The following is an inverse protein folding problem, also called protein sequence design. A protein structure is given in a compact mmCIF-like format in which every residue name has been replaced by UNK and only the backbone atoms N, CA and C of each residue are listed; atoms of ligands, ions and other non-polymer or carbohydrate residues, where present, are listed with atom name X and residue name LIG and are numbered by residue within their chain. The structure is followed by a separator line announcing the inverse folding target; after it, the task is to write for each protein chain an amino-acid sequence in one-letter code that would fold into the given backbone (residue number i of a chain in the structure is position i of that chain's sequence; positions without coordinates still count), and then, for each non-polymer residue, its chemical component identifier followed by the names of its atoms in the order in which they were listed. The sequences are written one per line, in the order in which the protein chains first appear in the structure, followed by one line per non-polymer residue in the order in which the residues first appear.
data_IF_773129135755
#
_entry.id   IF_773129135755
#
_cell.length_a   1.000
_cell.length_b   1.000
_cell.length_c   1.000
_cell.angle_alpha   90.00
_cell.angle_beta   90.00
_cell.angle_gamma   90.00
#
_symmetry.space_group_name_H-M   'P 1'
#
loop_
_entity.id
_entity.type
_entity.pdbx_description
1 polymer ?
#
# COMPACT_ATOMS: atom_id res chain seq x y z
N UNK A 1 12.07 -7.03 -3.60
CA UNK A 1 12.28 -5.78 -2.00
C UNK A 1 12.00 -6.19 -0.92
N UNK A 2 12.69 -5.27 0.57
CA UNK A 2 12.45 -5.40 1.82
C UNK A 2 11.01 -4.98 2.03
N UNK A 3 10.75 -6.01 3.23
CA UNK A 3 9.85 -5.54 4.10
C UNK A 3 9.63 -4.38 4.58
N UNK A 4 8.96 -3.13 4.53
CA UNK A 4 9.41 -2.01 5.19
C UNK A 4 7.82 -1.09 4.86
N UNK A 5 8.54 0.39 5.73
CA UNK A 5 7.59 1.60 5.03
C UNK A 5 8.31 2.11 4.41
N UNK A 6 7.34 2.41 3.32
CA UNK A 6 7.97 3.56 1.68
C UNK A 6 7.25 4.46 1.52
N UNK A 7 7.57 5.70 0.75
CA UNK A 7 6.68 6.75 0.14
C UNK A 7 6.98 6.24 -1.20
N UNK A 8 5.63 7.04 -1.83
CA UNK A 8 5.72 6.44 -3.21
C UNK A 8 5.14 8.05 -4.01
N UNK A 9 6.45 8.37 -5.58
CA UNK A 9 6.61 9.47 -6.22
C UNK A 9 5.10 9.60 -6.32
N UNK A 10 4.51 10.70 -6.12
CA UNK A 10 3.32 11.62 -6.17
C UNK A 10 3.20 11.71 -7.74
N UNK A 11 3.81 11.75 -8.44
CA UNK A 11 4.19 11.53 -9.91
C UNK A 11 3.39 10.55 -10.71
N UNK A 12 3.63 8.98 -10.13
CA UNK A 12 3.34 7.95 -10.63
C UNK A 12 2.13 7.52 -9.65
N UNK A 13 1.94 8.03 -8.76
CA UNK A 13 0.33 8.13 -8.05
C UNK A 13 -0.89 8.63 -8.87
N UNK A 14 -0.09 10.06 -9.29
CA UNK A 14 -0.95 10.55 -10.02
C UNK A 14 -1.60 9.98 -11.76
N UNK A 15 -0.35 9.51 -12.09
CA UNK A 15 -0.59 8.61 -13.42
C UNK A 15 -1.33 7.40 -13.37
N UNK A 16 -0.89 6.72 -12.17
CA UNK A 16 -2.38 5.74 -11.76
C UNK A 16 -3.84 6.08 -11.58
N UNK A 17 -3.73 7.36 -10.50
CA UNK A 17 -5.21 7.67 -10.34
C UNK A 17 -6.05 8.26 -11.75
N UNK A 18 -5.14 9.13 -12.52
CA UNK A 18 -5.36 9.45 -14.03
C UNK A 18 -6.05 8.03 -15.11
N UNK A 19 -5.32 6.85 -15.21
CA UNK A 19 -5.50 5.97 -15.69
C UNK A 19 -6.74 5.69 -15.13
N UNK A 20 -7.40 5.52 -13.50
CA UNK A 20 -8.63 4.84 -13.22
C UNK A 20 -9.86 5.69 -13.79
N UNK A 21 -9.49 7.40 -13.26
CA UNK A 21 -10.25 7.84 -13.76
C UNK A 21 -10.56 8.30 -15.17
N UNK A 22 -9.96 7.97 -15.79
CA UNK A 22 -9.97 7.90 -17.68
C UNK A 22 -10.62 6.40 -17.70
N UNK A 23 -10.60 5.34 -17.60
CA UNK A 23 -11.01 4.70 -17.67
C UNK A 23 -12.40 4.46 -16.89
N UNK A 24 -12.54 4.45 -15.63
CA UNK A 24 -14.31 4.54 -14.91
C UNK A 24 -14.98 5.81 -14.48
N UNK A 25 -14.18 6.89 -14.62
CA UNK A 25 -14.57 7.84 -14.15
C UNK A 25 -14.43 7.86 -12.83
N UNK A 26 -13.80 7.42 -11.86
CA UNK A 26 -13.55 7.26 -10.62
C UNK A 26 -12.52 6.84 -10.19
N UNK A 27 -11.07 7.39 -9.27
CA UNK A 27 -10.43 6.71 -8.49
C UNK A 27 -10.03 6.06 -7.23
N UNK A 28 -9.93 4.94 -7.01
CA UNK A 28 -9.48 4.63 -5.22
C UNK A 28 -7.94 4.12 -4.85
N UNK A 29 -7.38 4.56 -6.25
CA UNK A 29 -5.97 4.61 -5.63
C UNK A 29 -5.46 5.98 -4.59
N UNK A 30 -4.89 5.77 -3.58
CA UNK A 30 -5.21 6.39 -2.45
C UNK A 30 -3.86 7.26 -2.65
N UNK A 31 -4.34 8.47 -2.35
CA UNK A 31 -3.77 10.31 -1.96
C UNK A 31 -2.31 10.01 -1.13
N UNK A 32 -1.07 9.73 -1.57
CA UNK A 32 0.02 9.62 -1.09
C UNK A 32 0.95 11.16 -0.14
N UNK A 33 0.22 12.17 -0.54
CA UNK A 33 0.49 13.45 -0.02
C UNK A 33 -0.35 14.18 0.31
N UNK A 34 -0.23 14.97 1.19
CA UNK A 34 -1.78 15.98 1.90
C UNK A 34 -0.72 17.22 2.52
N UNK A 35 -1.35 18.14 2.83
CA UNK A 35 -1.11 19.63 2.76
C UNK A 35 0.88 19.67 3.70
N UNK A 36 -0.19 18.78 4.87
CA UNK A 36 1.22 18.85 5.89
C UNK A 36 1.49 17.58 6.26
N UNK A 37 1.11 16.51 5.22
CA UNK A 37 1.81 14.80 5.85
C UNK A 37 1.99 14.28 4.42
N UNK A 38 2.98 13.15 4.57
CA UNK A 38 3.39 12.19 3.52
C UNK A 38 2.79 10.74 4.24
N UNK A 39 2.25 10.56 3.27
CA UNK A 39 1.66 9.13 3.62
C UNK A 39 2.31 7.28 2.90
N UNK A 40 3.02 7.25 4.00
CA UNK A 40 3.50 5.93 3.42
C UNK A 40 2.11 4.65 3.26
N UNK A 41 2.93 3.90 2.53
CA UNK A 41 2.64 2.46 2.07
C UNK A 41 3.86 1.55 3.00
N UNK A 42 2.70 0.01 2.98
CA UNK A 42 3.68 -1.12 3.90
C UNK A 42 3.91 -1.88 2.63
N UNK A 43 5.05 -2.89 2.46
CA UNK A 43 5.07 -4.18 1.56
C UNK A 43 6.71 -4.30 1.51
N UNK A 44 6.75 -5.32 0.40
CA UNK A 44 5.85 -5.81 -0.53
C UNK A 44 5.02 -6.97 0.19
N UNK A 45 3.26 -6.84 0.08
CA UNK A 45 2.50 -7.22 0.87
C UNK A 45 1.99 -8.57 -0.19
N UNK A 46 2.37 -8.51 -1.21
CA UNK A 46 1.62 -9.40 -2.52
C UNK A 46 2.50 -9.61 -3.80
N UNK A 47 3.30 -10.21 -4.37
CA UNK A 47 3.85 -10.21 -6.00
C UNK A 47 2.77 -11.28 -6.84
N UNK A 48 2.09 -10.85 -8.00
CA UNK A 48 1.79 -11.22 -8.97
C UNK A 48 2.89 -11.20 -9.91
N UNK A 49 3.06 -12.33 -10.66
CA UNK A 49 4.58 -12.63 -11.42
C UNK A 49 5.09 -11.67 -11.05
N UNK A 50 6.14 -10.58 -11.84
CA UNK A 50 7.27 -9.37 -11.47
C UNK A 50 6.28 -8.49 -11.15
N UNK A 51 5.18 -8.12 -10.71
CA UNK A 51 4.93 -7.17 -10.01
C UNK A 51 4.51 -6.72 -8.36
N UNK A 52 5.31 -5.94 -8.11
CA UNK A 52 5.18 -5.72 -6.70
C UNK A 52 4.00 -5.06 -5.70
N UNK A 53 3.14 -5.88 -4.87
CA UNK A 53 1.95 -4.72 -4.88
C UNK A 53 2.10 -4.17 -3.06
N UNK A 54 1.96 -3.53 -2.88
CA UNK A 54 1.97 -2.47 -1.48
C UNK A 54 0.66 -1.85 -1.18
N UNK A 55 0.57 -1.53 0.47
CA UNK A 55 -0.79 -1.42 0.99
C UNK A 55 -0.07 -0.41 1.56
N UNK A 56 -1.57 0.80 1.74
CA UNK A 56 -1.37 2.25 2.31
C UNK A 56 -1.99 1.88 3.66
N UNK A 57 -1.32 2.78 4.83
CA UNK A 57 -1.19 2.84 6.27
C UNK A 57 -2.59 3.93 6.01
N UNK A 58 -3.42 3.69 7.29
CA UNK A 58 -4.25 4.61 6.91
C UNK A 58 -5.07 4.66 8.86
N UNK A 59 -5.01 5.85 9.02
CA UNK A 59 -5.94 6.10 10.48
C UNK A 59 -7.25 5.97 10.61
N UNK A 60 -8.19 4.97 9.44
CA UNK A 60 -9.30 4.17 10.12
C UNK A 60 -9.33 2.98 10.91
N UNK A 61 -10.03 3.22 11.74
CA UNK A 61 -10.01 2.01 12.76
C UNK A 61 -11.10 1.51 12.97
N UNK A 62 -11.59 1.30 11.66
CA UNK A 62 -12.92 0.20 12.02
C UNK A 62 -13.05 -0.71 11.63
N UNK A 63 -13.07 -2.02 11.77
CA UNK A 63 -13.01 -3.67 11.08
C UNK A 63 -14.02 -3.35 10.18
N UNK A 64 -12.51 -4.21 8.71
CA UNK A 64 -13.52 -4.41 7.87
C UNK A 64 -13.15 -6.12 7.02
N UNK A 65 -13.81 -6.44 6.20
CA UNK A 65 -13.34 -7.81 5.75
C UNK A 65 -11.66 -7.27 4.88
N UNK A 66 -11.87 -6.23 4.18
CA UNK A 66 -10.93 -6.02 3.30
C UNK A 66 -9.70 -5.21 3.99
N UNK A 67 -9.62 -5.46 5.37
CA UNK A 67 -8.56 -4.65 6.20
C UNK A 67 -8.22 -5.38 7.24
N UNK A 68 -7.10 -5.01 7.92
CA UNK A 68 -6.19 -5.63 9.26
C UNK A 68 -6.19 -3.88 10.31
N UNK A 69 -6.66 -3.80 11.12
CA UNK A 69 -6.18 -2.83 12.29
C UNK A 69 -4.68 -3.04 12.85
N UNK A 70 -4.06 -2.21 13.09
CA UNK A 70 -2.87 -2.10 13.42
C UNK A 70 -3.47 -1.76 14.88
N UNK A 71 -2.73 -2.24 15.50
CA UNK A 71 -2.89 -2.51 16.94
C UNK A 71 -1.84 -2.03 17.96
N UNK A 72 -1.39 -1.16 18.59
CA UNK A 72 0.32 -1.28 19.51
C UNK A 72 -0.19 -1.09 21.33
N UNK A 73 0.88 -1.51 21.58
CA UNK A 73 0.59 -1.18 23.04
C UNK A 73 0.95 0.34 23.46
N UNK A 74 0.25 0.76 24.07
CA UNK A 74 0.71 2.30 24.95
C UNK A 74 0.02 2.63 26.34
N UNK A 75 1.21 2.69 27.14
CA UNK A 75 1.07 2.94 28.33
C UNK A 75 0.35 1.79 29.10
N UNK A 76 0.56 0.35 28.92
CA UNK A 76 -0.01 -0.76 29.15
C UNK A 76 -1.41 -1.31 28.34
N UNK A 77 -2.06 -0.41 27.60
CA UNK A 77 -3.22 -0.40 26.57
C UNK A 77 -3.25 -0.75 25.65
N UNK A 78 -3.93 -1.65 24.97
CA UNK A 78 -3.97 -2.14 23.44
C UNK A 78 -4.99 -1.19 23.03
N UNK A 79 -4.12 0.28 21.83
CA UNK A 79 -4.63 1.17 20.98
C UNK A 79 -5.01 0.84 19.59
N UNK A 80 -5.58 0.74 18.76
CA UNK A 80 -6.01 0.82 17.36
C UNK A 80 -5.36 2.18 16.79
N UNK A 81 -4.08 2.31 16.23
CA UNK A 81 -3.48 3.19 15.39
C UNK A 81 -4.14 3.51 14.05
N UNK A 82 -4.43 2.50 13.64
CA UNK A 82 -4.94 2.21 12.35
C UNK A 82 -5.36 0.69 11.46
N UNK A 83 -5.03 1.09 10.27
CA UNK A 83 -5.11 -0.28 9.30
C UNK A 83 -4.27 -0.15 8.02
N UNK A 84 -4.26 -1.24 7.57
CA UNK A 84 -3.82 -2.14 6.64
C UNK A 84 -4.99 -1.65 5.77
N UNK A 85 -4.96 -1.16 4.50
CA UNK A 85 -6.60 -1.32 3.84
C UNK A 85 -6.00 -2.34 2.28
N UNK A 86 -6.67 -3.26 2.24
CA UNK A 86 -6.25 -4.23 0.79
C UNK A 86 -6.63 -3.97 -0.90
N UNK A 87 -8.06 -3.19 -0.30
CA UNK A 87 -9.22 -2.79 -1.19
C UNK A 87 -8.06 -1.84 -2.13
N UNK A 88 -7.35 -1.04 -1.21
CA UNK A 88 -6.85 -0.02 -1.73
C UNK A 88 -5.05 -0.05 -2.08
N UNK A 89 -4.59 -1.33 -2.08
CA UNK A 89 -3.31 -1.85 -2.42
C UNK A 89 -3.25 -1.50 -3.84
N UNK A 90 -2.03 -1.55 -4.22
CA UNK A 90 -1.56 -0.83 -5.63
C UNK A 90 -0.25 -1.13 -6.36
N UNK A 91 -0.23 -1.58 -7.23
CA UNK A 91 1.68 -1.57 -7.52
C UNK A 91 2.21 -0.77 -8.04
N UNK A 92 3.52 -0.62 -7.36
CA UNK A 92 4.75 0.11 -7.37
C UNK A 92 5.85 -0.14 -8.09
N UNK A 93 6.56 0.60 -8.89
CA UNK A 93 7.74 0.31 -9.56
C UNK A 93 8.78 0.58 -8.20
N UNK A 94 9.94 -0.63 -8.35
CA UNK A 94 11.27 0.06 -7.25
C UNK A 94 12.08 1.60 -7.56
N UNK A 95 11.65 2.09 -8.72
CA UNK A 95 12.01 3.27 -8.57
C UNK A 95 11.56 4.60 -7.96
N UNK A 96 10.05 4.29 -7.98
CA UNK A 96 8.96 5.34 -7.67
C UNK A 96 9.05 4.81 -5.89
N UNK A 97 9.64 4.42 -5.33
CA UNK A 97 9.48 4.04 -3.61
C UNK A 97 11.12 4.55 -3.12
N UNK A 98 10.55 4.84 -2.00
CA UNK A 98 11.99 5.90 -1.12
C UNK A 98 11.50 5.31 -0.03
N UNK A 99 11.90 4.79 0.78
CA UNK A 99 12.13 3.72 1.97
C UNK A 99 12.12 5.02 3.24
N UNK A 100 11.17 4.46 4.17
CA UNK A 100 11.09 5.73 5.31
C UNK A 100 12.46 5.17 6.06
N UNK A 101 13.20 6.47 6.45
CA UNK A 101 14.23 6.59 7.58
C UNK A 101 13.28 6.39 8.62
N UNK A 102 13.34 5.85 9.50
CA UNK A 102 12.76 6.21 11.01
C UNK A 102 13.70 6.84 11.80
N UNK A 103 14.67 7.39 11.32
CA UNK A 103 15.84 8.72 12.18
C UNK A 103 15.39 10.01 11.60
N UNK A 104 14.96 10.43 10.60
CA UNK A 104 15.00 11.26 9.69
C UNK A 104 14.29 12.47 11.16
N UNK A 105 14.99 13.63 10.63
CA UNK A 105 15.27 14.86 11.55
C UNK A 105 13.77 15.33 11.30
N UNK A 106 12.93 14.78 10.27
CA UNK A 106 11.82 15.68 9.76
C UNK A 106 10.71 15.37 10.57
N UNK A 107 11.11 14.23 11.82
CA UNK A 107 10.16 13.22 13.06
C UNK A 107 10.49 13.69 14.11
N UNK A 108 9.69 14.07 14.81
CA UNK A 108 9.56 14.14 16.57
C UNK A 108 10.16 12.86 17.11
N UNK A 109 10.76 12.86 18.04
CA UNK A 109 11.10 11.63 19.40
C UNK A 109 9.72 11.34 19.61
N UNK A 110 8.58 11.73 19.41
CA UNK A 110 7.35 10.71 20.20
C UNK A 110 6.99 10.04 18.78
N UNK A 111 6.81 10.57 17.49
CA UNK A 111 6.42 10.07 16.18
C UNK A 111 7.60 8.65 15.82
N UNK A 112 8.68 9.21 16.15
CA UNK A 112 9.57 8.09 16.03
C UNK A 112 9.30 7.11 16.56
N UNK A 113 8.51 6.92 17.91
CA UNK A 113 9.10 5.74 18.79
C UNK A 113 7.26 4.97 18.50
N UNK A 114 6.29 6.07 17.64
CA UNK A 114 5.24 5.49 17.32
C UNK A 114 5.41 4.75 16.01
N UNK A 115 5.87 5.68 15.35
CA UNK A 115 6.38 4.68 13.79
C UNK A 115 6.87 3.52 14.10
N UNK A 116 7.66 3.29 15.04
CA UNK A 116 8.82 1.97 15.20
C UNK A 116 7.84 0.61 16.02
N UNK A 117 6.41 1.19 16.59
CA UNK A 117 5.78 0.24 17.58
C UNK A 117 4.67 0.09 16.27
N UNK A 118 3.98 0.93 15.37
CA UNK A 118 2.92 0.84 14.40
C UNK A 118 4.16 -0.69 13.16
N UNK A 119 5.25 -0.40 12.78
CA UNK A 119 6.11 -1.16 12.06
C UNK A 119 6.06 -2.48 12.91
N UNK A 120 6.62 -2.65 14.03
CA UNK A 120 6.78 -3.92 14.82
C UNK A 120 5.36 -4.14 14.75
N UNK A 121 4.10 -3.68 14.76
CA UNK A 121 3.12 -4.59 14.99
C UNK A 121 2.87 -4.98 13.50
N UNK A 122 2.59 -3.99 12.39
CA UNK A 122 3.02 -4.84 10.82
C UNK A 122 3.70 -5.80 10.31
N UNK A 123 5.29 -5.76 11.02
CA UNK A 123 5.67 -6.94 10.76
C UNK A 123 5.32 -8.48 11.74
N UNK A 124 4.36 -8.00 12.70
CA UNK A 124 3.65 -9.55 13.17
C UNK A 124 2.26 -9.83 12.49
N UNK A 125 1.77 -8.85 11.79
CA UNK A 125 0.90 -9.31 11.21
C UNK A 125 1.09 -9.64 9.56
N UNK A 126 2.25 -9.64 9.25
CA UNK A 126 2.82 -9.67 7.51
C UNK A 126 1.70 -11.15 6.88
N UNK A 127 2.31 -12.12 8.10
CA UNK A 127 1.33 -13.76 7.06
C UNK A 127 0.12 -13.64 6.80
N UNK A 128 -0.87 -12.62 7.77
CA UNK A 128 -2.31 -12.62 7.62
C UNK A 128 -2.38 -11.30 6.69
N UNK A 129 -1.43 -10.18 6.77
CA UNK A 129 -1.95 -9.00 5.93
C UNK A 129 -1.29 -9.53 4.28
N UNK A 130 -0.47 -11.04 4.19
CA UNK A 130 -0.22 -11.28 2.76
C UNK A 130 -1.51 -12.48 2.22
N UNK A 131 -2.04 -13.38 3.10
CA UNK A 131 -3.16 -13.65 2.82
C UNK A 131 -4.04 -12.67 2.70
N UNK A 132 -5.08 -11.92 3.06
CA UNK A 132 -5.68 -10.86 3.21
C UNK A 132 -5.44 -10.19 1.94
N UNK A 133 -4.30 -9.52 1.48
CA UNK A 133 -4.15 -9.54 0.21
C UNK A 133 -4.58 -9.86 -1.35
N UNK A 134 -4.36 -11.56 -0.82
CA UNK A 134 -4.72 -12.49 -2.34
C UNK A 134 -5.90 -12.30 -2.17
N UNK A 135 -6.55 -13.00 -0.78
CA UNK A 135 -7.82 -12.36 -0.71
C UNK A 135 -8.63 -11.75 -1.22
N UNK A 136 -8.41 -10.50 -0.99
CA UNK A 136 -9.33 -9.40 -1.08
C UNK A 136 -8.83 -9.04 -2.88
N UNK A 137 -7.71 -9.62 -3.44
CA UNK A 137 -7.76 -9.46 -5.01
C UNK A 137 -7.84 -10.34 -5.28
N UNK A 138 -8.69 -11.61 -5.30
CA UNK A 138 -9.14 -12.62 -5.98
C UNK A 138 -10.72 -12.23 -5.82
N UNK A 139 -11.31 -11.69 -4.74
CA UNK A 139 -12.24 -11.30 -4.82
C UNK A 139 -12.79 -10.09 -5.72
N UNK A 140 -12.10 -9.21 -5.59
CA UNK A 140 -12.25 -7.87 -6.15
C UNK A 140 -12.39 -8.70 -7.76
N UNK A 141 -11.39 -9.34 -8.76
CA UNK A 141 -11.26 -10.45 -9.39
C UNK A 141 -12.58 -11.33 -10.43
N UNK A 142 -13.31 -11.59 -9.17
CA UNK A 142 -13.90 -12.78 -9.22
C UNK A 142 -15.52 -12.01 -9.47
N UNK A 143 -15.59 -10.77 -9.18
CA UNK A 143 -16.83 -9.84 -9.71
C UNK A 143 -18.06 -9.88 -8.61
N UNK A 144 -17.66 -11.21 -8.10
CA UNK A 144 -19.26 -11.42 -7.26
C UNK A 144 -19.49 -10.70 -5.75
N UNK A 145 -19.24 -9.42 -5.61
CA UNK A 145 -19.35 -8.16 -4.43
C UNK A 145 -19.45 -6.47 -5.15
N UNK A 146 -20.29 -6.05 -5.49
CA UNK A 146 -20.25 -4.58 -6.36
C UNK A 146 -20.40 -4.24 -5.70
N UNK A 147 -20.25 -4.20 -4.08
CA UNK A 147 -19.94 -2.90 -3.06
C UNK A 147 -18.16 -3.06 -3.28
N UNK A 148 -17.63 -4.30 -3.00
CA UNK A 148 -16.24 -4.32 -3.00
C UNK A 148 -15.70 -3.82 -4.16
N UNK A 149 -15.85 -4.17 -5.54
CA UNK A 149 -15.41 -3.88 -6.43
C UNK A 149 -15.51 -2.11 -6.88
N UNK A 150 -16.73 -1.42 -6.36
CA UNK A 150 -17.03 -0.12 -6.23
C UNK A 150 -15.91 0.45 -5.23
N UNK A 151 -15.29 0.08 -4.15
CA UNK A 151 -14.33 0.31 -3.14
C UNK A 151 -13.36 -0.29 -3.29
N UNK A 152 -12.79 -0.53 -4.59
CA UNK A 152 -11.51 -1.11 -4.82
C UNK A 152 -10.67 -0.59 -5.54
N UNK A 153 -9.50 -0.37 -6.12
CA UNK A 153 -8.28 0.00 -7.25
C UNK A 153 -8.93 -1.49 -7.95
N UNK A 154 -8.94 -1.18 -9.56
CA UNK A 154 -9.35 -1.75 -10.27
C UNK A 154 -7.44 -1.94 -10.11
N UNK A 155 -7.43 -3.67 -9.91
CA UNK A 155 -6.12 -4.21 -9.61
C UNK A 155 -5.52 -4.56 -11.49
N UNK A 156 -6.98 -4.95 -11.97
CA UNK A 156 -6.42 -5.35 -13.91
C UNK A 156 -5.69 -4.35 -14.59
N UNK A 157 -6.57 -3.35 -14.63
CA UNK A 157 -6.11 -1.73 -14.36
C UNK A 157 -5.15 -1.43 -14.37
N UNK A 158 -4.48 -1.48 -13.22
CA UNK A 158 -3.52 -0.89 -12.56
C UNK A 158 -1.78 -1.55 -12.67
N UNK A 159 -2.17 -3.07 -12.99
CA UNK A 159 -1.22 -3.65 -13.09
C UNK A 159 -0.91 -3.38 -14.71
N UNK A 160 -1.50 -3.20 -15.89
CA UNK A 160 -1.57 -3.04 -17.33
C UNK A 160 -0.64 -1.55 -17.40
N UNK A 161 -1.21 -0.40 -16.69
CA UNK A 161 0.02 0.88 -16.38
C UNK A 161 0.69 1.33 -15.72
N UNK A 162 0.77 -0.13 -14.82
CA UNK A 162 2.24 -0.30 -14.58
C UNK A 162 3.12 -0.70 -15.44
N UNK A 163 2.80 -1.61 -16.44
CA UNK A 163 3.61 -1.94 -17.71
C UNK A 163 4.15 -1.07 -18.56
N UNK A 164 2.90 -0.33 -18.80
CA UNK A 164 3.21 0.94 -19.71
C UNK A 164 4.03 1.97 -19.04
N UNK A 165 3.93 2.53 -17.80
CA UNK A 165 4.96 3.22 -17.02
C UNK A 165 6.40 2.62 -17.11
N UNK A 166 6.71 1.22 -16.90
CA UNK A 166 7.95 0.61 -16.92
C UNK A 166 8.39 1.48 -18.38
N UNK A 167 7.66 0.62 -19.50
CA UNK A 167 8.01 0.34 -21.07
C UNK A 167 7.97 2.34 -21.15
N UNK A 168 7.68 3.38 -20.88
CA UNK A 168 7.83 5.00 -21.38
C UNK A 168 8.76 5.36 -20.74
N UNK A 169 9.18 4.49 -19.32
CA UNK A 169 10.50 4.92 -19.06
C UNK A 169 11.80 4.01 -18.80
N UNK A 170 12.11 3.15 -19.84
CA UNK A 170 12.41 2.53 -20.17
C UNK A 170 13.24 1.40 -19.08
N UNK A 171 12.53 1.14 -18.31
CA UNK A 171 12.81 0.68 -16.82
C UNK A 171 12.74 -1.39 -16.99
N UNK A 172 13.42 -2.13 -16.81
CA UNK A 172 13.22 -3.05 -16.16
C UNK A 172 12.20 -3.58 -15.36
N UNK A 173 11.69 -4.69 -15.89
CA UNK A 173 10.72 -5.02 -14.66
C UNK A 173 11.87 -5.60 -13.06
N UNK A 174 11.00 -5.48 -11.90
CA UNK A 174 11.32 -5.61 -10.47
C UNK A 174 11.67 -6.93 -10.63
N UNK A 175 12.99 -7.39 -11.22
CA UNK A 175 13.02 -9.03 -11.32
C UNK A 175 14.22 -9.57 -10.11
N UNK A 176 13.54 -9.85 -9.16
CA UNK A 176 14.02 -10.24 -8.18
C UNK A 176 15.28 -11.15 -8.43
N UNK A 177 16.50 -10.82 -8.96
CA UNK A 177 17.54 -12.22 -8.66
C UNK A 177 17.67 -12.62 -7.10
N UNK A 178 16.97 -13.44 -6.79
CA UNK A 178 17.06 -14.57 -5.82
C UNK A 178 18.47 -15.26 -5.56
N UNK A 179 19.46 -14.68 -5.35
CA UNK A 179 20.52 -15.09 -4.39
C UNK A 179 20.64 -15.41 -2.96
#
# INVERSE_FOLDING_TARGET
MKISFYYVDSDYVQFLKDTEVNARGFTRVPNVEYANRKKFVYGVIMKIGYINYYVPISSYKKSQEDNILIKIEDHKKQVTKGSMRFNYMFPVPKKCLVPVDFKDSQFTEQEKVMLQKEYKACKRLLAQAQKRAKKTYQRVLDGDNEELIKNSCDFTLLEKAYQEYLSEQNLDADVSTDN
#
